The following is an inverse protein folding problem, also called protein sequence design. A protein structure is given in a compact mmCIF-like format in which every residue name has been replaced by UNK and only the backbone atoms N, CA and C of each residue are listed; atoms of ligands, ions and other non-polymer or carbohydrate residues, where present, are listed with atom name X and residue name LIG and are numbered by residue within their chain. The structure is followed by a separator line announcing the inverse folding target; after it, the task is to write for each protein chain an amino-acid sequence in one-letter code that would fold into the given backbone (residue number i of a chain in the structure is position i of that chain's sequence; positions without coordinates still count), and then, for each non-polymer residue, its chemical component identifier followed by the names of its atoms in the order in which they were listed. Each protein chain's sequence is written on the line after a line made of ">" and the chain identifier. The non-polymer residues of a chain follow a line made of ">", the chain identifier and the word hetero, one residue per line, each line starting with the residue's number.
data_IF_310006157782
#
_entry.id   IF_310006157782
#
_cell.length_a   1.000
_cell.length_b   1.000
_cell.length_c   1.000
_cell.angle_alpha   90.00
_cell.angle_beta   90.00
_cell.angle_gamma   90.00
#
_symmetry.space_group_name_H-M   'P 1'
#
loop_
_entity.id
_entity.type
_entity.pdbx_description
1 polymer ?
#
# COMPACT_ATOMS: atom_id res chain seq x y z
N UNK A 1 -42.87 24.48 -0.80
CA UNK A 1 -41.85 24.03 -1.18
C UNK A 1 -41.26 24.23 -1.99
N UNK A 2 -40.43 25.45 -1.64
CA UNK A 2 -39.83 26.04 -2.63
C UNK A 2 -38.52 25.44 -2.83
N UNK A 3 -37.99 25.51 -4.19
CA UNK A 3 -36.37 24.27 -4.56
C UNK A 3 -35.41 25.73 -3.97
N UNK A 4 -34.34 25.27 -3.83
CA UNK A 4 -33.10 25.95 -3.64
C UNK A 4 -32.88 27.03 -5.10
N UNK A 5 -33.47 26.08 -6.02
CA UNK A 5 -33.20 27.10 -7.43
C UNK A 5 -34.33 28.13 -7.86
N UNK A 6 -35.35 28.48 -7.00
CA UNK A 6 -36.34 28.85 -6.55
C UNK A 6 -36.31 30.32 -6.15
N UNK A 7 -35.05 29.83 -4.55
CA UNK A 7 -35.06 31.16 -3.85
C UNK A 7 -33.70 31.86 -3.97
N UNK A 8 -32.76 30.91 -5.09
CA UNK A 8 -31.61 31.78 -5.53
C UNK A 8 -32.19 32.60 -6.67
N UNK A 9 -33.18 32.73 -7.50
CA UNK A 9 -33.96 32.90 -8.72
C UNK A 9 -34.47 34.08 -7.80
N UNK A 10 -35.62 34.08 -6.67
CA UNK A 10 -35.69 35.02 -6.14
C UNK A 10 -34.70 36.28 -5.82
N UNK A 11 -33.34 35.94 -4.82
CA UNK A 11 -32.66 36.47 -4.70
C UNK A 11 -32.17 37.53 -5.62
N UNK A 12 -31.59 36.82 -6.78
CA UNK A 12 -31.47 37.26 -8.04
C UNK A 12 -32.59 38.63 -8.45
N UNK A 13 -33.82 38.33 -8.35
CA UNK A 13 -34.49 38.94 -8.44
C UNK A 13 -34.75 40.50 -7.90
N UNK A 14 -34.37 40.41 -6.59
CA UNK A 14 -34.32 41.55 -5.28
C UNK A 14 -33.41 41.74 -5.25
N UNK A 15 -31.91 41.62 -6.06
CA UNK A 15 -30.62 42.76 -5.91
C UNK A 15 -30.07 42.52 -4.67
N UNK A 16 -30.23 41.39 -3.69
CA UNK A 16 -30.03 41.65 -2.11
C UNK A 16 -28.70 41.76 -2.46
N UNK A 17 -28.12 42.30 -1.45
CA UNK A 17 -26.56 42.64 -0.98
C UNK A 17 -25.84 40.95 -0.35
N UNK A 18 -24.45 40.90 -0.47
CA UNK A 18 -24.28 40.21 0.23
C UNK A 18 -24.51 39.81 1.62
N UNK A 19 -24.66 41.67 2.30
CA UNK A 19 -24.44 41.24 3.96
C UNK A 19 -26.50 41.20 4.22
N UNK A 20 -27.38 41.77 3.03
CA UNK A 20 -28.85 41.30 3.47
C UNK A 20 -28.51 39.58 3.48
N UNK A 21 -28.29 38.97 2.55
CA UNK A 21 -28.34 36.96 2.57
C UNK A 21 -27.79 36.91 4.03
N UNK A 22 -26.62 37.76 4.38
CA UNK A 22 -26.33 36.95 5.90
C UNK A 22 -26.95 37.52 7.02
N UNK A 23 -27.59 38.31 7.03
CA UNK A 23 -28.56 38.72 8.11
C UNK A 23 -30.35 37.59 8.28
N UNK A 24 -30.16 36.57 7.12
CA UNK A 24 -31.29 36.12 7.31
C UNK A 24 -31.41 34.73 8.28
N UNK A 25 -32.31 34.52 8.95
CA UNK A 25 -32.34 33.72 10.30
C UNK A 25 -31.81 32.13 9.19
N UNK A 26 -31.34 31.52 9.67
CA UNK A 26 -30.59 30.14 8.95
C UNK A 26 -30.97 29.37 9.50
N UNK A 27 -31.83 28.65 8.30
CA UNK A 27 -32.83 27.54 8.49
C UNK A 27 -31.46 26.44 8.43
N UNK A 28 -31.78 25.21 9.55
CA UNK A 28 -29.91 24.37 10.06
C UNK A 28 -30.74 23.65 9.12
N UNK A 29 -31.52 23.16 8.69
CA UNK A 29 -32.54 21.74 7.17
C UNK A 29 -31.79 22.53 5.98
N UNK A 30 -31.81 23.78 5.40
CA UNK A 30 -31.33 24.19 4.86
C UNK A 30 -30.04 24.54 4.27
N UNK A 31 -29.13 24.84 5.26
CA UNK A 31 -27.73 24.47 5.80
C UNK A 31 -27.44 23.48 5.70
N UNK A 32 -28.03 22.41 6.07
CA UNK A 32 -27.57 21.05 6.09
C UNK A 32 -27.66 20.35 4.28
N UNK A 33 -28.57 20.36 3.36
CA UNK A 33 -29.05 20.14 2.27
C UNK A 33 -27.61 20.98 1.54
N UNK A 34 -27.36 22.23 1.69
CA UNK A 34 -26.12 22.99 0.82
C UNK A 34 -24.73 22.04 1.05
N UNK A 35 -25.05 21.38 2.55
CA UNK A 35 -23.15 20.88 2.59
C UNK A 35 -23.49 19.51 1.97
N UNK A 36 -24.91 19.11 1.47
CA UNK A 36 -25.01 17.69 1.29
C UNK A 36 -24.36 17.98 -0.33
N UNK A 37 -25.19 18.93 -0.85
CA UNK A 37 -25.10 19.45 -2.50
C UNK A 37 -23.28 19.25 -2.42
N UNK A 38 -22.68 20.35 -2.12
CA UNK A 38 -21.34 20.53 -1.37
C UNK A 38 -20.37 18.99 -1.81
N UNK A 39 -21.14 18.27 -0.61
CA UNK A 39 -20.09 17.55 -0.63
C UNK A 39 -20.29 15.81 -2.08
N UNK A 40 -21.68 16.06 -2.55
CA UNK A 40 -21.93 15.77 -4.18
C UNK A 40 -21.43 15.57 -5.16
N UNK A 41 -21.22 17.36 -5.27
CA UNK A 41 -20.57 17.87 -6.50
C UNK A 41 -18.84 17.25 -6.07
N UNK A 42 -18.38 17.32 -4.74
CA UNK A 42 -17.23 16.75 -4.63
C UNK A 42 -16.70 15.73 -5.15
N UNK A 43 -17.77 15.05 -4.65
CA UNK A 43 -17.56 13.46 -5.80
C UNK A 43 -18.00 13.20 -6.69
N UNK A 44 -18.83 14.26 -8.05
CA UNK A 44 -18.91 14.02 -9.05
C UNK A 44 -17.38 14.37 -9.44
N UNK A 45 -16.94 15.40 -9.09
CA UNK A 45 -15.87 16.00 -9.45
C UNK A 45 -14.23 15.18 -9.83
N UNK A 46 -14.55 14.59 -8.49
CA UNK A 46 -13.73 12.84 -8.56
C UNK A 46 -14.17 11.97 -9.22
N UNK A 47 -15.04 11.71 -9.54
CA UNK A 47 -15.50 10.54 -10.57
C UNK A 47 -15.11 10.99 -11.73
N UNK A 48 -15.41 12.72 -12.44
CA UNK A 48 -15.08 12.89 -13.16
C UNK A 48 -13.31 12.75 -13.93
N UNK A 49 -12.37 13.05 -12.73
CA UNK A 49 -11.62 12.99 -12.77
C UNK A 49 -11.22 11.32 -13.18
N UNK A 50 -11.22 10.50 -12.57
CA UNK A 50 -11.18 9.29 -12.43
C UNK A 50 -11.67 8.72 -13.79
N UNK A 51 -12.73 9.28 -14.34
CA UNK A 51 -13.46 8.74 -16.20
C UNK A 51 -12.18 9.07 -16.54
N UNK A 52 -11.63 10.48 -16.57
CA UNK A 52 -10.93 11.08 -17.37
C UNK A 52 -9.30 10.52 -17.58
N UNK A 53 -8.72 9.97 -16.41
CA UNK A 53 -7.65 8.63 -16.39
C UNK A 53 -7.85 7.63 -17.40
N UNK A 54 -9.42 7.25 -16.47
CA UNK A 54 -9.57 5.49 -17.32
C UNK A 54 -9.64 5.93 -18.41
N UNK A 55 -9.82 6.82 -19.17
CA UNK A 55 -9.82 6.86 -20.77
C UNK A 55 -8.67 7.13 -21.24
N UNK A 56 -7.66 7.97 -20.73
CA UNK A 56 -5.98 8.16 -20.92
C UNK A 56 -5.36 6.36 -21.01
N UNK A 57 -5.89 5.74 -19.63
CA UNK A 57 -5.17 3.99 -20.08
C UNK A 57 -5.99 3.73 -20.94
N UNK A 58 -6.75 3.67 -21.14
CA UNK A 58 -7.56 2.63 -22.06
C UNK A 58 -7.11 3.23 -23.28
N UNK A 59 -6.77 3.98 -23.65
CA UNK A 59 -6.28 4.84 -25.00
C UNK A 59 -4.86 4.09 -25.17
N UNK A 60 -3.59 4.55 -24.08
CA UNK A 60 -2.35 3.67 -23.77
C UNK A 60 -2.51 1.80 -23.88
N UNK A 61 -3.50 1.20 -23.57
CA UNK A 61 -3.77 0.18 -23.87
C UNK A 61 -3.86 -0.32 -24.75
N UNK A 62 -4.90 0.56 -25.90
CA UNK A 62 -5.37 0.65 -26.99
C UNK A 62 -4.01 0.77 -27.91
N UNK A 63 -3.13 1.06 -27.93
CA UNK A 63 -1.91 1.49 -28.63
C UNK A 63 -0.63 0.33 -28.22
N UNK A 64 -0.77 -0.05 -27.13
CA UNK A 64 -0.09 -0.94 -27.00
C UNK A 64 -0.50 -2.69 -27.85
N UNK A 65 -1.89 -2.67 -28.05
CA UNK A 65 -2.51 -3.67 -28.82
C UNK A 65 -2.53 -3.40 -30.25
N UNK A 66 -2.30 -2.51 -30.29
CA UNK A 66 -2.02 -2.32 -31.76
C UNK A 66 -0.57 -2.35 -32.20
N UNK A 67 0.63 -2.13 -31.34
CA UNK A 67 1.62 -2.10 -31.75
C UNK A 67 1.94 -3.76 -31.10
N UNK A 68 1.11 -4.49 -30.63
CA UNK A 68 1.56 -6.14 -30.50
C UNK A 68 0.43 -6.67 -31.86
N UNK A 69 -0.46 -6.45 -32.38
CA UNK A 69 -1.02 -6.31 -33.81
C UNK A 69 -0.47 -6.03 -35.35
N UNK A 70 0.70 -5.39 -34.82
CA UNK A 70 1.36 -4.92 -36.08
C UNK A 70 2.33 -6.03 -35.77
N UNK A 71 3.24 -6.52 -35.14
CA UNK A 71 3.87 -7.43 -34.53
C UNK A 71 3.86 -8.92 -35.71
N UNK A 72 2.29 -9.18 -34.68
CA UNK A 72 1.81 -10.66 -35.27
C UNK A 72 1.32 -10.45 -36.64
N UNK A 73 1.15 -9.53 -37.38
CA UNK A 73 0.83 -9.10 -38.83
C UNK A 73 1.90 -9.67 -39.71
N UNK A 74 3.20 -8.84 -39.14
CA UNK A 74 4.75 -9.04 -39.57
C UNK A 74 5.07 -10.51 -39.67
N UNK A 75 4.66 -11.16 -38.35
CA UNK A 75 4.99 -12.29 -37.93
C UNK A 75 3.97 -13.18 -39.23
N UNK A 76 3.06 -13.16 -39.54
CA UNK A 76 2.48 -13.76 -40.28
C UNK A 76 2.22 -13.98 -41.61
N UNK A 77 2.88 -12.80 -42.25
CA UNK A 77 3.09 -12.04 -43.48
C UNK A 77 4.81 -12.89 -44.02
N UNK A 78 5.42 -13.19 -43.38
CA UNK A 78 6.96 -13.61 -43.92
C UNK A 78 6.69 -15.44 -43.29
N UNK A 79 6.93 -16.14 -43.85
CA UNK A 79 7.26 -17.71 -43.73
C UNK A 79 8.56 -18.35 -43.87
N UNK A 80 9.62 -17.35 -43.21
CA UNK A 80 10.94 -17.29 -42.91
C UNK A 80 11.60 -16.49 -42.15
N UNK A 81 11.20 -15.39 -41.29
CA UNK A 81 11.79 -14.98 -40.58
C UNK A 81 12.01 -16.08 -39.20
N UNK A 82 13.37 -16.33 -39.05
CA UNK A 82 14.13 -17.18 -37.62
C UNK A 82 13.94 -16.24 -36.93
N UNK A 83 13.39 -16.55 -36.06
CA UNK A 83 13.19 -15.73 -34.65
C UNK A 83 13.99 -16.45 -33.53
N UNK A 84 15.33 -15.52 -34.30
CA UNK A 84 16.59 -16.13 -33.10
C UNK A 84 17.11 -14.49 -32.74
N UNK A 85 16.24 -13.36 -33.49
CA UNK A 85 16.36 -11.79 -32.11
C UNK A 85 15.75 -11.29 -31.61
N UNK A 86 14.43 -12.50 -31.18
CA UNK A 86 13.66 -11.35 -30.53
C UNK A 86 13.75 -12.04 -28.93
N UNK A 87 14.53 -10.61 -28.59
CA UNK A 87 14.81 -11.10 -27.06
C UNK A 87 13.65 -10.68 -25.78
N UNK A 88 13.09 -12.06 -25.51
CA UNK A 88 11.79 -12.15 -24.97
C UNK A 88 11.84 -10.76 -23.81
N UNK A 89 12.82 -10.74 -22.67
CA UNK A 89 13.27 -9.98 -21.90
C UNK A 89 13.04 -8.39 -22.10
N UNK A 90 13.01 -7.87 -22.91
CA UNK A 90 12.69 -6.62 -23.93
C UNK A 90 11.42 -6.08 -23.11
N UNK A 91 10.57 -7.32 -23.73
CA UNK A 91 9.06 -7.08 -23.80
C UNK A 91 8.83 -7.05 -22.36
N UNK A 92 9.00 -7.95 -21.67
CA UNK A 92 8.88 -8.34 -20.50
C UNK A 92 9.28 -6.93 -19.34
N UNK A 93 10.61 -6.52 -19.90
CA UNK A 93 10.97 -5.33 -19.09
C UNK A 93 10.07 -3.88 -19.27
N UNK A 94 9.46 -3.97 -20.49
CA UNK A 94 9.02 -2.56 -21.11
C UNK A 94 6.99 -2.81 -20.47
N UNK A 95 6.76 -3.90 -20.19
CA UNK A 95 5.59 -4.59 -20.15
C UNK A 95 5.84 -4.12 -17.85
N UNK A 96 6.75 -4.34 -17.45
CA UNK A 96 7.03 -3.99 -16.16
C UNK A 96 6.72 -2.75 -15.88
N UNK A 97 7.82 -1.73 -16.51
CA UNK A 97 8.04 -0.28 -16.75
C UNK A 97 6.51 0.23 -16.59
N UNK A 98 5.60 -0.37 -17.66
CA UNK A 98 4.26 0.30 -18.06
C UNK A 98 3.32 0.29 -16.81
N UNK A 99 3.49 -1.21 -16.67
CA UNK A 99 2.65 -1.84 -15.54
C UNK A 99 2.93 -0.50 -13.69
N UNK A 100 4.90 -0.40 -13.49
CA UNK A 100 4.75 0.81 -12.72
C UNK A 100 4.09 2.00 -12.38
N UNK A 101 4.45 2.31 -14.21
CA UNK A 101 3.76 3.91 -14.79
C UNK A 101 2.25 3.75 -14.59
N UNK A 102 1.61 2.90 -14.62
CA UNK A 102 0.45 3.11 -14.24
C UNK A 102 -0.45 2.99 -12.66
N UNK A 103 0.66 1.98 -12.25
CA UNK A 103 0.59 1.67 -10.60
C UNK A 103 0.73 3.31 -9.83
N UNK A 104 2.02 3.78 -10.30
CA UNK A 104 1.78 5.26 -10.09
C UNK A 104 1.01 6.14 -10.01
N UNK A 105 0.67 6.02 -11.52
CA UNK A 105 -1.06 6.96 -11.24
C UNK A 105 -2.26 6.64 -11.00
N UNK A 106 -2.00 5.01 -10.54
CA UNK A 106 -3.46 4.70 -9.47
C UNK A 106 -3.46 5.11 -8.04
N UNK A 107 -1.53 5.35 -7.60
CA UNK A 107 -1.74 5.83 -6.03
C UNK A 107 -1.86 7.02 -6.31
N UNK A 108 -1.50 8.19 -7.32
CA UNK A 108 -2.06 9.58 -7.28
C UNK A 108 -3.33 9.16 -6.94
N UNK A 109 -4.01 8.87 -7.76
CA UNK A 109 -6.09 8.95 -8.07
C UNK A 109 -6.14 8.82 -6.17
N UNK A 110 -5.64 7.46 -5.50
CA UNK A 110 -6.33 7.00 -4.60
C UNK A 110 -5.92 8.33 -3.06
N UNK A 111 -4.65 8.29 -3.22
CA UNK A 111 -4.41 9.99 -2.41
C UNK A 111 -5.88 11.24 -2.48
N UNK A 112 -6.14 11.26 -3.69
CA UNK A 112 -6.90 12.43 -3.80
C UNK A 112 -8.52 12.35 -3.77
N UNK A 113 -8.59 10.32 -3.69
CA UNK A 113 -10.04 10.14 -3.00
C UNK A 113 -10.17 10.10 -1.73
N UNK A 114 -9.02 10.17 -0.91
CA UNK A 114 -8.61 9.92 0.59
C UNK A 114 -8.67 11.31 0.93
N UNK A 115 -10.26 11.51 1.93
CA UNK A 115 -10.41 13.34 2.57
C UNK A 115 -9.60 12.88 3.41
N UNK A 116 -9.08 14.60 3.20
CA UNK A 116 -8.01 15.20 3.86
C UNK A 116 -8.34 15.12 5.23
N UNK A 117 -9.57 15.06 5.95
CA UNK A 117 -10.18 14.31 7.35
C UNK A 117 -9.54 12.60 8.25
N UNK A 118 -8.64 11.77 7.09
CA UNK A 118 -8.94 10.77 7.65
C UNK A 118 -7.06 10.42 8.12
N UNK A 119 -6.68 10.78 9.21
CA UNK A 119 -5.60 10.55 9.56
C UNK A 119 -5.20 9.28 9.12
N UNK A 120 -4.32 9.06 8.08
CA UNK A 120 -4.09 7.84 7.66
C UNK A 120 -2.23 7.90 7.42
N UNK A 121 -1.55 7.32 8.71
CA UNK A 121 -0.18 7.36 9.37
C UNK A 121 0.24 8.45 10.15
N UNK A 122 1.88 8.23 10.58
CA UNK A 122 2.09 8.48 12.13
C UNK A 122 2.39 10.28 11.70
N UNK A 123 1.19 11.42 12.03
CA UNK A 123 1.63 12.60 12.50
C UNK A 123 1.88 13.01 13.77
N UNK A 124 3.34 13.79 13.38
CA UNK A 124 3.72 14.52 14.85
C UNK A 124 2.67 15.28 15.20
N UNK A 125 1.69 15.59 15.92
CA UNK A 125 1.29 16.92 16.11
C UNK A 125 1.77 17.55 17.76
N UNK A 126 1.47 19.08 17.29
CA UNK A 126 2.31 19.79 18.53
C UNK A 126 2.17 19.43 20.20
N UNK A 127 0.47 18.89 20.21
CA UNK A 127 0.40 18.92 21.48
C UNK A 127 0.23 17.28 22.25
N UNK A 128 0.18 16.04 21.34
CA UNK A 128 0.75 14.78 21.94
C UNK A 128 1.54 13.80 21.04
N UNK A 129 2.58 12.95 21.47
CA UNK A 129 3.17 11.91 20.70
C UNK A 129 2.37 10.96 21.12
N UNK A 130 1.47 10.86 19.93
CA UNK A 130 0.27 9.82 20.28
C UNK A 130 0.96 8.43 19.98
N UNK A 131 1.76 7.17 20.52
CA UNK A 131 2.02 6.05 20.35
C UNK A 131 1.78 5.12 19.13
N UNK A 132 0.38 5.40 18.53
CA UNK A 132 -0.41 4.62 18.13
C UNK A 132 -0.98 5.97 16.49
N UNK A 133 -1.42 5.27 15.63
CA UNK A 133 -2.25 5.59 14.40
C UNK A 133 -3.76 5.26 14.65
N UNK A 134 -4.78 5.56 14.57
CA UNK A 134 -5.71 5.26 14.53
C UNK A 134 -6.37 5.42 13.10
N UNK A 135 -6.44 4.38 12.27
CA UNK A 135 -7.11 4.21 10.70
C UNK A 135 -8.15 4.04 11.24
N UNK A 136 -9.21 4.66 10.62
CA UNK A 136 -10.21 4.32 10.43
C UNK A 136 -10.80 4.40 8.90
N UNK A 137 -11.22 3.08 8.62
CA UNK A 137 -11.95 3.17 7.28
C UNK A 137 -13.43 3.58 6.87
N UNK A 138 -13.64 4.19 5.80
CA UNK A 138 -15.54 4.47 5.78
C UNK A 138 -16.17 3.25 5.44
N UNK A 139 -15.80 1.89 5.65
CA UNK A 139 -16.45 0.40 5.26
C UNK A 139 -16.41 -0.46 6.70
N UNK A 140 -16.95 -0.93 7.46
CA UNK A 140 -17.28 -2.16 8.35
C UNK A 140 -16.31 -2.63 8.74
N UNK A 141 -15.58 -2.47 9.22
CA UNK A 141 -14.25 -3.06 9.81
C UNK A 141 -13.48 -2.69 10.59
N UNK A 142 -13.69 -1.44 11.35
CA UNK A 142 -13.52 -1.14 12.67
C UNK A 142 -12.65 -0.42 12.30
N UNK A 143 -11.47 0.00 13.85
CA UNK A 143 -10.14 0.84 13.71
C UNK A 143 -8.89 -0.46 13.45
N UNK A 144 -8.23 0.08 12.31
CA UNK A 144 -6.81 -0.49 13.00
C UNK A 144 -5.98 0.39 13.48
N UNK A 145 -5.43 -0.01 14.85
CA UNK A 145 -4.33 0.51 15.60
C UNK A 145 -2.76 0.09 14.95
N UNK A 146 -2.23 1.14 14.57
CA UNK A 146 -0.41 1.04 14.29
C UNK A 146 0.48 1.24 14.87
N UNK A 147 1.32 0.79 15.49
CA UNK A 147 2.25 1.74 16.36
C UNK A 147 3.43 2.21 15.95
N UNK A 148 3.74 3.88 16.16
CA UNK A 148 4.33 4.32 15.01
C UNK A 148 5.57 4.58 15.63
N UNK A 149 7.31 4.38 14.54
CA UNK A 149 8.33 4.77 15.03
C UNK A 149 8.92 6.13 14.72
N UNK A 150 9.53 6.81 15.71
CA UNK A 150 9.58 8.56 15.42
C UNK A 150 11.12 7.99 16.00
N UNK A 151 12.12 7.21 16.04
CA UNK A 151 13.56 6.98 16.15
C UNK A 151 13.94 7.00 14.43
N UNK A 152 13.49 6.57 13.99
CA UNK A 152 13.89 6.73 12.49
C UNK A 152 13.62 7.67 11.51
N UNK A 153 14.74 8.50 11.12
CA UNK A 153 15.02 10.24 10.87
C UNK A 153 13.82 10.85 10.62
N UNK A 154 12.39 10.20 9.70
CA UNK A 154 11.47 10.88 9.20
C UNK A 154 10.16 10.27 9.50
N UNK A 155 9.47 11.36 9.98
CA UNK A 155 8.21 11.20 10.30
C UNK A 155 7.47 10.08 9.96
N UNK A 156 6.42 9.53 9.83
CA UNK A 156 5.44 8.74 9.53
C UNK A 156 5.11 7.14 9.30
N UNK A 157 6.27 6.61 10.13
CA UNK A 157 6.67 5.08 9.95
C UNK A 157 5.38 4.65 10.95
N UNK A 158 4.62 3.87 9.91
CA UNK A 158 4.14 2.31 10.95
C UNK A 158 4.95 1.30 10.93
N UNK A 159 4.74 0.69 12.10
CA UNK A 159 5.62 -0.87 12.19
C UNK A 159 4.63 -1.62 12.23
N UNK A 160 4.96 -2.81 11.09
CA UNK A 160 3.90 -3.49 10.72
C UNK A 160 4.47 -5.06 11.08
N UNK A 161 6.24 -5.34 11.36
CA UNK A 161 6.70 -6.05 12.39
C UNK A 161 7.88 -5.82 12.64
N UNK A 162 7.61 -6.13 14.08
CA UNK A 162 9.55 -6.03 14.79
C UNK A 162 10.03 -7.17 16.08
N UNK A 163 11.02 -7.12 16.00
CA UNK A 163 11.43 -8.05 16.76
C UNK A 163 12.57 -7.39 17.64
N UNK A 164 12.60 -6.98 18.52
CA UNK A 164 13.55 -6.99 19.87
C UNK A 164 13.59 -7.77 21.16
N UNK A 165 13.14 -8.20 21.12
CA UNK A 165 13.42 -8.71 22.55
C UNK A 165 12.79 -10.33 22.67
N UNK A 166 12.37 -10.90 21.50
CA UNK A 166 11.72 -12.59 21.40
C UNK A 166 10.62 -13.09 22.45
N UNK A 167 9.81 -12.25 22.61
CA UNK A 167 8.57 -12.41 24.10
C UNK A 167 7.65 -13.30 23.02
N UNK A 168 7.71 -13.15 21.93
CA UNK A 168 6.60 -13.21 21.05
C UNK A 168 6.77 -14.86 20.03
N UNK A 169 6.24 -15.72 19.77
CA UNK A 169 6.92 -16.68 19.15
C UNK A 169 6.28 -16.46 17.67
N UNK A 170 6.91 -16.44 16.81
CA UNK A 170 6.56 -16.51 15.38
C UNK A 170 6.33 -17.70 14.42
N UNK A 171 6.25 -18.53 15.37
CA UNK A 171 5.73 -20.52 15.08
C UNK A 171 4.06 -20.01 14.47
N UNK A 172 3.99 -19.43 14.35
CA UNK A 172 2.41 -19.30 13.99
C UNK A 172 1.04 -19.72 12.67
N UNK A 173 0.46 -19.95 13.36
CA UNK A 173 -0.30 -20.78 11.88
C UNK A 173 -1.11 -19.79 10.93
N UNK A 174 -1.60 -20.19 9.94
CA UNK A 174 -2.51 -19.16 8.81
C UNK A 174 -3.38 -17.87 9.75
N UNK A 175 -4.41 -18.29 10.25
CA UNK A 175 -4.94 -17.53 10.91
C UNK A 175 -4.65 -16.46 12.26
N UNK A 176 -3.76 -16.70 12.79
CA UNK A 176 -3.01 -16.29 13.43
C UNK A 176 -2.13 -14.74 12.54
N UNK A 177 -1.16 -15.60 11.74
CA UNK A 177 -0.61 -14.54 10.28
C UNK A 177 -1.63 -13.67 10.00
N UNK A 178 -3.09 -14.14 9.64
CA UNK A 178 -3.99 -13.23 9.14
C UNK A 178 -4.49 -12.02 10.44
N UNK A 179 -4.49 -12.54 11.38
CA UNK A 179 -5.60 -11.48 12.46
C UNK A 179 -3.78 -10.54 13.24
N UNK A 180 -2.64 -10.68 12.88
CA UNK A 180 -1.95 -10.31 13.69
C UNK A 180 -1.63 -10.81 14.89
N UNK A 181 -0.12 -10.53 15.75
CA UNK A 181 -0.46 -11.07 17.10
C UNK A 181 1.04 -10.04 17.71
N UNK A 182 1.12 -10.18 19.11
CA UNK A 182 2.76 -9.77 20.01
C UNK A 182 2.00 -8.49 20.33
N UNK A 183 2.74 -7.91 21.03
CA UNK A 183 2.22 -6.87 21.84
C UNK A 183 3.17 -5.15 20.93
N UNK A 184 2.18 -4.22 21.10
CA UNK A 184 2.59 -3.13 19.57
C UNK A 184 3.26 -2.45 20.71
N UNK A 185 3.04 -1.91 22.03
CA UNK A 185 3.95 -1.46 23.22
C UNK A 185 5.58 -1.88 23.15
N UNK A 186 6.70 -1.85 22.66
CA UNK A 186 7.80 -2.07 22.65
C UNK A 186 7.93 -3.55 23.24
N UNK A 187 7.65 -4.52 22.18
CA UNK A 187 7.72 -5.80 22.17
C UNK A 187 7.74 -6.25 20.37
N UNK A 188 7.84 -7.11 20.42
CA UNK A 188 7.91 -8.74 19.42
C UNK A 188 6.55 -7.99 19.05
N UNK A 189 6.22 -8.18 17.84
CA UNK A 189 4.86 -7.71 16.85
C UNK A 189 4.83 -7.52 15.37
N UNK A 190 3.62 -8.04 15.23
CA UNK A 190 2.84 -8.69 13.95
C UNK A 190 1.70 -8.00 13.60
N UNK A 191 1.53 -7.12 12.72
CA UNK A 191 0.11 -6.07 12.44
C UNK A 191 -1.00 -7.11 12.00
N UNK A 192 -0.53 -8.35 11.40
CA UNK A 192 -1.42 -8.77 10.56
C UNK A 192 -1.71 -8.86 8.95
N UNK A 193 -1.83 -9.77 8.40
CA UNK A 193 -1.58 -9.60 6.94
C UNK A 193 -2.53 -9.29 6.47
N UNK A 194 -3.95 -9.47 7.07
CA UNK A 194 -4.89 -8.64 6.42
C UNK A 194 -5.32 -7.12 6.70
N UNK A 195 -4.51 -6.64 7.43
CA UNK A 195 -4.50 -5.35 7.79
C UNK A 195 -3.31 -4.66 7.18
N UNK A 196 -2.28 -5.34 6.78
CA UNK A 196 -1.17 -5.03 5.99
C UNK A 196 -1.64 -4.87 4.36
N UNK A 197 -2.47 -5.54 3.89
CA UNK A 197 -2.94 -5.75 2.88
C UNK A 197 -3.82 -4.89 2.63
N UNK A 198 -4.77 -4.45 3.43
CA UNK A 198 -5.87 -3.54 3.35
C UNK A 198 -4.95 -1.81 3.53
N UNK A 199 -4.12 -1.69 4.25
CA UNK A 199 -3.30 -0.67 3.96
C UNK A 199 -2.71 -0.57 2.80
N UNK A 200 -1.77 -1.55 2.41
CA UNK A 200 -1.03 -1.17 0.63
C UNK A 200 -2.11 -1.10 -0.22
N UNK A 201 -3.62 -1.84 -0.26
CA UNK A 201 -4.24 -1.81 -1.25
C UNK A 201 -5.27 -0.44 -1.31
N UNK A 202 -5.19 0.55 -0.02
CA UNK A 202 -6.21 1.17 0.12
C UNK A 202 -5.34 2.77 -0.36
N UNK A 203 -3.94 2.56 -0.74
CA UNK A 203 -3.27 3.99 -1.35
C UNK A 203 -1.71 3.20 -1.96
N UNK A 204 -0.92 3.73 -1.95
CA UNK A 204 0.68 3.41 -2.26
C UNK A 204 1.45 3.95 -0.97
N UNK A 205 2.46 2.72 -0.54
CA UNK A 205 3.15 2.79 1.05
C UNK A 205 4.28 2.37 0.07
N UNK A 206 5.24 3.05 0.93
CA UNK A 206 6.91 2.90 0.84
C UNK A 206 7.49 1.27 2.17
N UNK A 207 8.51 0.68 1.67
CA UNK A 207 8.57 -0.20 2.81
C UNK A 207 10.20 0.15 3.67
N UNK A 208 10.14 0.09 4.77
CA UNK A 208 11.84 0.27 5.14
C UNK A 208 11.93 -0.23 5.85
N UNK A 209 12.84 -1.51 5.79
CA UNK A 209 13.58 -2.89 6.79
C UNK A 209 14.74 -2.04 7.68
N UNK A 210 14.36 -1.98 8.69
CA UNK A 210 15.37 -1.46 9.92
C UNK A 210 16.14 -2.61 10.61
N UNK A 211 17.22 -3.03 10.18
CA UNK A 211 18.25 -4.43 10.77
C UNK A 211 19.47 -3.92 11.49
N UNK A 212 19.24 -4.75 12.47
CA UNK A 212 20.73 -4.61 13.61
C UNK A 212 20.91 -6.03 13.66
N UNK A 213 22.07 -6.30 13.31
CA UNK A 213 23.29 -7.84 13.51
C UNK A 213 23.53 -7.91 14.99
N UNK A 214 24.22 -9.41 15.12
CA UNK A 214 24.67 -9.79 16.18
C UNK A 214 26.11 -8.71 16.65
N UNK A 215 26.52 -8.54 15.65
CA UNK A 215 27.81 -7.92 15.57
C UNK A 215 27.86 -6.49 16.13
N UNK A 216 26.34 -5.73 16.34
CA UNK A 216 25.60 -4.54 16.69
C UNK A 216 25.96 -3.59 14.98
N UNK A 217 26.36 -4.19 13.64
CA UNK A 217 26.11 -3.45 12.50
C UNK A 217 24.51 -3.35 12.34
N UNK A 218 24.44 -1.85 11.58
CA UNK A 218 23.15 -1.73 11.10
C UNK A 218 22.98 -1.63 9.84
N UNK A 219 22.26 -2.22 9.14
CA UNK A 219 21.68 -2.10 7.91
C UNK A 219 20.27 -1.50 7.64
N UNK A 220 19.81 -1.07 5.98
CA UNK A 220 18.58 -1.01 5.80
C UNK A 220 18.48 -1.01 4.59
N UNK A 221 17.39 -1.42 4.33
CA UNK A 221 16.70 -1.81 3.09
C UNK A 221 15.42 -0.54 3.01
N UNK A 222 15.23 -0.28 1.92
CA UNK A 222 14.11 0.77 1.00
C UNK A 222 13.71 0.58 0.05
N UNK A 223 12.02 0.24 0.06
CA UNK A 223 11.48 0.03 -1.54
C UNK A 223 10.46 1.44 -1.65
N UNK A 224 10.44 1.62 -2.82
CA UNK A 224 9.38 2.48 -3.03
C UNK A 224 8.03 2.47 -3.66
N UNK A 225 7.66 0.87 -3.32
CA UNK A 225 6.50 0.64 -3.40
C UNK A 225 6.69 -0.86 -2.87
N UNK A 226 5.13 -0.51 -2.22
CA UNK A 226 5.45 -2.12 -1.56
C UNK A 226 3.93 -2.45 -0.89
N UNK A 227 3.88 -3.83 -1.62
CA UNK A 227 2.37 -4.16 -1.62
C UNK A 227 2.07 -5.48 -1.18
N UNK A 228 1.36 -6.07 -0.62
CA UNK A 228 0.44 -7.26 -0.17
C UNK A 228 -0.86 -8.14 -0.68
N UNK A 229 -0.86 -8.79 -1.60
CA UNK A 229 -2.19 -8.65 -2.15
C UNK A 229 -3.17 -9.39 -1.09
N UNK A 230 -4.54 -9.82 -1.59
CA UNK A 230 -5.89 -10.36 -0.97
C UNK A 230 -4.93 -11.72 -0.24
N UNK A 231 -6.25 -12.75 0.52
CA UNK A 231 -5.83 -13.53 1.14
C UNK A 231 -6.16 -14.90 0.01
N UNK A 232 -6.58 -14.68 -1.39
CA UNK A 232 -7.63 -15.26 -2.42
C UNK A 232 -5.82 -15.41 -3.09
N UNK A 233 -5.43 -14.46 -3.28
CA UNK A 233 -3.97 -14.39 -3.61
C UNK A 233 -2.97 -14.84 -2.91
N UNK A 234 -3.57 -15.29 -1.79
CA UNK A 234 -2.28 -15.43 -1.14
C UNK A 234 -1.25 -14.56 -0.03
N UNK A 235 -1.55 -13.69 -0.02
CA UNK A 235 -0.88 -12.21 0.91
C UNK A 235 0.78 -12.11 -0.05
N UNK A 236 0.43 -11.99 -1.29
CA UNK A 236 1.87 -12.17 -1.80
C UNK A 236 2.58 -10.66 -2.20
N UNK A 237 3.39 -10.88 -1.81
CA UNK A 237 4.73 -9.97 -1.67
C UNK A 237 4.51 -9.03 -3.27
N UNK A 238 4.78 -7.53 -3.45
CA UNK A 238 5.36 -6.89 -4.26
C UNK A 238 6.27 -5.89 -3.63
N UNK A 239 7.40 -5.32 -4.50
CA UNK A 239 8.03 -4.84 -4.02
C UNK A 239 8.75 -3.93 -5.20
N UNK A 240 9.09 -2.70 -5.32
CA UNK A 240 9.34 -1.34 -5.62
C UNK A 240 10.86 -1.06 -6.11
N UNK A 241 11.22 -0.18 -6.72
CA UNK A 241 12.67 0.26 -6.59
C UNK A 241 13.23 0.24 -5.49
N UNK A 242 14.58 -0.69 -5.33
CA UNK A 242 15.41 -0.18 -4.08
C UNK A 242 16.36 0.60 -3.78
N UNK A 243 16.47 0.75 -2.48
CA UNK A 243 17.26 1.80 -1.99
C UNK A 243 18.30 1.08 -0.87
N UNK A 244 19.38 1.44 0.16
CA UNK A 244 19.53 0.83 1.00
C UNK A 244 21.34 0.26 0.89
N UNK A 245 21.67 0.01 1.94
CA UNK A 245 23.14 -0.72 2.38
C UNK A 245 23.26 -1.75 2.65
N UNK A 246 21.98 -2.63 2.55
CA UNK A 246 21.90 -3.98 2.46
C UNK A 246 22.04 -4.93 1.26
N UNK A 247 21.86 -6.12 1.09
CA UNK A 247 21.32 -6.90 -0.30
C UNK A 247 20.07 -6.69 -0.64
N UNK A 248 19.62 -6.43 -1.67
CA UNK A 248 18.35 -6.33 -2.44
C UNK A 248 17.74 -7.81 -2.48
N UNK A 249 17.22 -8.60 -1.21
CA UNK A 249 16.56 -9.53 -0.99
C UNK A 249 15.75 -10.22 -1.48
N UNK A 250 14.57 -9.17 -1.08
CA UNK A 250 13.27 -8.84 -1.62
C UNK A 250 13.01 -9.21 -2.72
N UNK A 251 13.72 -8.47 -3.49
CA UNK A 251 13.47 -8.34 -5.55
C UNK A 251 13.39 -9.64 -5.90
N UNK A 252 14.05 -10.86 -5.36
CA UNK A 252 14.25 -12.18 -5.24
C UNK A 252 12.79 -12.94 -4.99
N UNK A 253 11.89 -12.44 -4.33
CA UNK A 253 10.66 -13.09 -3.35
C UNK A 253 9.44 -11.73 -4.13
N UNK A 254 9.62 -11.06 -5.07
CA UNK A 254 8.74 -10.46 -5.52
C UNK A 254 7.30 -11.47 -5.77
N UNK A 255 6.59 -10.78 -5.91
CA UNK A 255 5.18 -11.77 -6.16
C UNK A 255 4.99 -13.60 -5.31
N UNK A 256 5.78 -13.49 -4.78
CA UNK A 256 5.82 -14.99 -3.78
C UNK A 256 4.94 -14.47 -2.86
N UNK A 257 3.96 -15.90 -2.88
CA UNK A 257 3.00 -16.07 -1.89
C UNK A 257 3.54 -16.17 -0.50
N UNK A 258 2.64 -15.73 0.81
CA UNK A 258 3.00 -15.81 2.14
C UNK A 258 2.50 -17.29 2.37
N UNK A 259 3.31 -17.60 3.37
CA UNK A 259 3.01 -19.23 4.01
C UNK A 259 3.62 -19.85 5.50
N UNK A 260 2.46 -20.54 6.10
CA UNK A 260 2.50 -21.04 7.08
C UNK A 260 2.53 -22.48 7.35
N UNK A 261 2.98 -23.33 8.14
CA UNK A 261 3.18 -24.45 8.36
C UNK A 261 1.99 -25.60 8.12
N UNK A 262 0.50 -24.78 8.04
CA UNK A 262 -0.53 -24.96 8.18
C UNK A 262 -1.01 -24.76 6.76
N UNK A 263 -0.56 -23.46 6.07
CA UNK A 263 -1.06 -23.43 4.64
C UNK A 263 0.38 -23.15 3.52
N UNK A 264 0.39 -23.71 3.30
CA UNK A 264 2.08 -23.95 2.43
C UNK A 264 1.62 -23.53 0.85
N UNK A 265 1.85 -22.38 0.43
CA UNK A 265 1.49 -21.79 -1.01
C UNK A 265 2.37 -21.96 -1.93
N UNK A 266 3.17 -22.42 -1.85
CA UNK A 266 4.76 -22.96 -2.35
C UNK A 266 5.02 -24.36 -2.41
N UNK A 267 3.96 -24.68 -2.12
CA UNK A 267 4.48 -26.38 -1.56
C UNK A 267 5.92 -27.11 -1.24
N UNK A 268 6.44 -26.15 -0.21
CA UNK A 268 7.95 -26.19 0.10
C UNK A 268 8.05 -26.64 1.57
N UNK A 269 8.95 -27.42 2.12
CA UNK A 269 9.00 -27.72 3.63
C UNK A 269 9.41 -26.54 4.31
N UNK A 270 9.74 -25.13 3.93
CA UNK A 270 10.12 -24.18 4.55
C UNK A 270 9.93 -23.84 5.49
N UNK A 271 8.34 -23.25 5.50
CA UNK A 271 7.01 -22.95 6.85
C UNK A 271 7.68 -23.64 8.47
N UNK A 272 8.00 -25.16 7.57
CA UNK A 272 7.96 -26.15 9.42
C UNK A 272 9.40 -26.00 9.27
N UNK A 273 10.61 -25.79 8.19
CA UNK A 273 11.66 -26.05 9.29
C UNK A 273 12.40 -24.33 9.93
N UNK A 274 11.82 -23.13 8.90
CA UNK A 274 11.95 -22.17 9.19
C UNK A 274 11.27 -21.88 11.06
N UNK A 275 10.03 -22.50 11.10
CA UNK A 275 9.03 -22.20 11.90
C UNK A 275 8.60 -21.23 12.15
N UNK A 276 8.26 -20.54 11.05
CA UNK A 276 7.50 -18.79 10.60
C UNK A 276 6.82 -18.80 9.61
N UNK A 277 6.18 -17.86 9.71
CA UNK A 277 5.43 -17.70 8.05
C UNK A 277 6.49 -16.56 7.34
N UNK A 278 6.56 -16.14 6.78
CA UNK A 278 7.40 -15.93 5.63
C UNK A 278 6.72 -15.93 3.93
N UNK A 279 7.56 -15.18 3.06
CA UNK A 279 7.48 -15.06 1.49
C UNK A 279 8.41 -16.33 1.61
N UNK A 280 8.14 -17.67 1.20
CA UNK A 280 9.53 -18.44 0.92
C UNK A 280 9.85 -18.40 -0.39
N UNK A 281 10.91 -18.62 -1.02
CA UNK A 281 11.34 -18.88 -1.73
C UNK A 281 12.65 -20.05 -1.91
N UNK A 282 12.53 -21.42 -2.78
CA UNK A 282 13.47 -22.08 -2.44
C UNK A 282 14.13 -22.11 -1.12
N UNK A 283 13.18 -21.88 0.24
CA UNK A 283 13.82 -21.87 1.57
C UNK A 283 15.08 -21.08 1.39
N UNK A 284 14.95 -19.61 0.79
CA UNK A 284 16.38 -18.77 0.91
C UNK A 284 16.61 -18.30 1.92
N UNK A 285 17.72 -17.90 2.15
CA UNK A 285 18.11 -17.94 3.83
C UNK A 285 17.97 -16.34 4.39
N UNK A 286 16.81 -15.32 3.85
CA UNK A 286 16.22 -14.46 4.31
C UNK A 286 14.84 -14.99 5.27
N UNK A 287 14.29 -14.70 6.13
CA UNK A 287 13.51 -14.80 7.34
C UNK A 287 13.37 -13.86 8.41
N UNK A 288 13.01 -12.85 8.21
CA UNK A 288 12.99 -11.85 9.54
C UNK A 288 11.86 -12.42 10.76
N UNK A 289 10.71 -13.50 10.48
CA UNK A 289 9.64 -13.71 11.05
C UNK A 289 10.42 -15.28 12.02
N UNK A 290 11.74 -15.47 11.70
CA UNK A 290 12.38 -16.90 12.18
C UNK A 290 12.55 -16.75 13.45
N UNK A 291 12.76 -18.39 13.84
CA UNK A 291 13.11 -18.17 15.15
C UNK A 291 13.54 -17.46 15.80
N UNK A 292 13.34 -16.92 16.77
CA UNK A 292 14.53 -16.28 17.97
C UNK A 292 15.72 -16.68 18.07
N UNK A 293 16.77 -15.67 17.59
CA UNK A 293 18.34 -15.74 17.70
C UNK A 293 18.56 -16.43 16.35
N UNK A 294 17.84 -17.13 15.25
CA UNK A 294 18.02 -17.46 13.87
C UNK A 294 17.22 -16.65 13.04
N UNK A 295 16.38 -15.67 13.19
CA UNK A 295 16.18 -14.81 11.68
C UNK A 295 16.95 -14.10 11.79
N UNK A 296 17.32 -13.77 9.98
CA UNK A 296 18.17 -13.15 9.72
C UNK A 296 17.77 -13.11 8.21
N UNK A 297 18.93 -12.09 7.54
CA UNK A 297 19.16 -11.26 6.23
C UNK A 297 20.13 -11.94 5.72
N UNK A 298 20.04 -12.43 4.73
CA UNK A 298 21.03 -12.45 3.62
C UNK A 298 22.03 -13.66 4.27
N UNK A 299 21.44 -14.47 4.89
CA UNK A 299 22.05 -15.79 5.66
C UNK A 299 22.66 -14.75 6.79
N UNK A 300 22.68 -13.81 7.36
CA UNK A 300 23.26 -13.23 8.52
C UNK A 300 22.49 -13.27 9.60
N UNK A 301 22.65 -13.39 11.12
CA UNK A 301 21.80 -13.53 11.87
C UNK A 301 21.82 -12.45 12.40
N UNK A 302 20.60 -12.12 12.79
CA UNK A 302 19.84 -10.66 13.36
C UNK A 302 19.60 -10.45 15.06
N UNK A 303 20.36 -9.32 15.76
CA UNK A 303 19.62 -9.06 16.65
C UNK A 303 18.39 -8.86 17.24
N UNK A 304 18.07 -7.50 15.98
CA UNK A 304 16.80 -6.93 16.07
C UNK A 304 16.43 -6.73 14.59
N UNK A 305 15.09 -6.34 14.58
CA UNK A 305 14.40 -6.39 13.09
C UNK A 305 13.26 -5.42 13.05
N UNK A 306 12.84 -4.14 12.10
CA UNK A 306 11.62 -3.83 12.11
C UNK A 306 11.66 -3.86 10.43
N UNK A 307 10.23 -4.03 10.05
CA UNK A 307 9.60 -3.69 8.71
C UNK A 307 8.94 -2.40 9.33
N UNK A 308 8.84 -1.44 8.58
CA UNK A 308 7.73 -0.35 8.46
C UNK A 308 7.36 0.41 7.33
N UNK A 309 6.08 0.71 7.01
CA UNK A 309 5.37 1.09 6.03
C UNK A 309 4.91 2.77 6.49
N UNK A 310 4.97 3.41 5.31
CA UNK A 310 4.69 4.76 5.47
C UNK A 310 4.22 4.99 3.66
N UNK A 311 2.75 6.12 3.48
CA UNK A 311 2.62 6.61 2.56
C UNK A 311 3.38 6.74 1.03
N UNK A 312 3.51 6.38 -0.05
CA UNK A 312 4.57 7.33 -0.80
C UNK A 312 4.13 8.62 -0.88
N UNK A 313 5.11 9.44 -0.60
CA UNK A 313 4.78 10.65 -0.56
C UNK A 313 4.95 11.23 -2.43
N UNK A 314 4.24 11.08 -2.90
CA UNK A 314 4.03 11.97 -5.23
C UNK A 314 4.48 12.64 -4.94
N UNK A 315 5.51 13.37 -5.37
CA UNK A 315 6.33 14.35 -5.70
C UNK A 315 5.42 15.15 -6.95
#
# INVERSE_FOLDING_TARGET
>A
MFTIRNVLILAASFALTANEIKAMPSNPEMSAELEQSARKDREISALKRTQEINEALINELRSQIQFQMSIINKLNGNSSINISCFDPTTIQMQLEESRKKFHRQSCQLKDDQLNSSLLIGCIITSEYITHYVVIRYLSEIGTIYVPCDYQLGAPGWMVIQRRIDGAQNFTENWDTYRKGFGYADNSDYFLGMERIHRLTSSRCYELHLHLEFENGSIAYAHYDDFRVSDEVSGYAITVGAFTGNTTDVLRGYDNVKFSTFDRNNENINCPRSGQSGWWFKSCSESNLNGMWNHFNWDSNVLRKSKMLIRPLEIK
#
